data_IF_757483602814
#
_entry.id   IF_757483602814
#
_cell.length_a   1.000
_cell.length_b   1.000
_cell.length_c   1.000
_cell.angle_alpha   90.00
_cell.angle_beta   90.00
_cell.angle_gamma   90.00
#
_symmetry.space_group_name_H-M   'P 1'
#
loop_
_entity.id
_entity.type
_entity.pdbx_description
1 polymer ?
#
# COMPACT_ATOMS: atom_id res chain seq x y z
N UNK A 1 17.15 -6.74 3.02
CA UNK A 1 16.81 -7.89 1.83
C UNK A 1 15.22 -7.26 1.40
N UNK A 2 15.38 -7.92 0.23
CA UNK A 2 14.57 -6.77 -0.62
C UNK A 2 12.97 -7.89 -1.07
N UNK A 3 11.72 -7.96 -1.45
CA UNK A 3 10.60 -8.65 -1.61
C UNK A 3 10.07 -7.42 -2.51
N UNK A 4 9.50 -8.62 -3.89
CA UNK A 4 8.87 -7.68 -4.99
C UNK A 4 7.84 -8.37 -5.41
N UNK A 5 6.70 -8.27 -5.45
CA UNK A 5 5.15 -8.71 -6.30
C UNK A 5 4.82 -7.78 -7.31
N UNK A 6 4.74 -8.71 -8.56
CA UNK A 6 4.60 -7.93 -10.09
C UNK A 6 2.88 -8.25 -10.26
N UNK A 7 2.26 -6.72 -10.49
CA UNK A 7 0.58 -6.90 -10.68
C UNK A 7 -0.18 -7.00 -9.81
N UNK A 8 0.33 -6.48 -8.19
CA UNK A 8 -0.52 -6.67 -6.95
C UNK A 8 -1.61 -6.38 -7.03
N UNK A 9 -2.93 -6.88 -6.48
CA UNK A 9 -4.04 -5.61 -5.88
C UNK A 9 -3.24 -5.44 -4.19
N UNK A 10 -3.36 -4.27 -3.98
CA UNK A 10 -3.58 -3.74 -2.13
C UNK A 10 -4.46 -3.16 -1.92
N UNK A 11 -4.75 -3.31 -1.06
CA UNK A 11 -6.17 -2.67 -0.52
C UNK A 11 -5.66 -2.34 1.08
N UNK A 12 -6.01 -1.14 0.95
CA UNK A 12 -5.81 0.09 2.22
C UNK A 12 -7.18 -0.07 3.36
N UNK A 13 -6.65 0.01 4.26
CA UNK A 13 -7.20 0.42 5.35
C UNK A 13 -6.86 1.36 6.06
N UNK A 14 -8.17 2.01 7.08
CA UNK A 14 -7.50 3.46 7.91
C UNK A 14 -7.24 2.47 9.46
N UNK A 15 -5.84 2.54 9.56
CA UNK A 15 -5.48 2.01 11.47
C UNK A 15 -5.93 2.82 12.60
N UNK A 16 -7.24 2.54 12.70
CA UNK A 16 -7.29 3.14 14.29
C UNK A 16 -8.22 2.64 15.35
N UNK A 17 -6.83 3.04 16.38
CA UNK A 17 -6.67 2.25 17.39
C UNK A 17 -8.37 2.05 17.99
N UNK A 18 -8.64 0.92 18.40
CA UNK A 18 -9.67 0.23 19.25
C UNK A 18 -10.42 0.07 18.49
N UNK A 19 -10.75 0.28 17.18
CA UNK A 19 -11.64 0.41 16.20
C UNK A 19 -11.04 -0.62 14.63
N UNK A 20 -10.60 -2.00 14.41
CA UNK A 20 -10.42 -2.20 13.07
C UNK A 20 -11.40 -1.81 12.44
N UNK A 21 -11.14 -1.21 11.06
CA UNK A 21 -11.97 -0.85 10.12
C UNK A 21 -11.85 -2.24 9.11
N UNK A 22 -13.42 -2.70 9.03
CA UNK A 22 -13.42 -3.98 8.48
C UNK A 22 -13.46 -3.90 6.55
N UNK A 23 -13.56 -2.48 5.85
CA UNK A 23 -13.74 -2.14 4.76
C UNK A 23 -12.73 -1.49 4.11
N UNK A 24 -11.32 -1.89 3.12
CA UNK A 24 -10.86 -0.84 2.46
C UNK A 24 -11.52 0.23 2.41
N UNK A 25 -11.10 1.44 2.43
CA UNK A 25 -11.49 3.11 1.97
C UNK A 25 -11.25 3.10 0.34
N UNK A 26 -9.82 2.47 0.34
CA UNK A 26 -9.27 2.65 -1.40
C UNK A 26 -9.06 0.78 -2.11
N UNK A 27 -9.07 0.35 -3.04
CA UNK A 27 -8.09 -0.86 -3.35
C UNK A 27 -7.22 -0.85 -4.71
N UNK A 28 -6.39 -0.63 -5.17
CA UNK A 28 -5.15 -0.67 -6.09
C UNK A 28 -4.66 -1.35 -6.96
N UNK A 29 -4.65 -1.23 -7.91
CA UNK A 29 -3.22 -2.61 -8.96
C UNK A 29 -2.27 -1.62 -9.28
N UNK A 30 -1.37 -2.56 -8.96
CA UNK A 30 -0.38 -1.78 -9.01
C UNK A 30 0.81 -2.24 -9.97
N UNK A 31 1.61 -2.25 -10.88
CA UNK A 31 2.39 -2.87 -11.51
C UNK A 31 3.64 -3.33 -10.98
N UNK A 32 4.26 -2.77 -10.08
CA UNK A 32 4.77 -3.28 -8.70
C UNK A 32 4.64 -3.04 -7.56
N UNK A 33 5.00 -3.89 -6.41
CA UNK A 33 5.20 -3.21 -5.43
C UNK A 33 6.52 -3.68 -4.73
N UNK A 34 7.32 -2.95 -3.51
CA UNK A 34 8.80 -3.57 -2.99
C UNK A 34 8.50 -3.12 -1.79
N UNK A 35 9.03 -3.98 -1.13
CA UNK A 35 9.17 -4.07 0.31
C UNK A 35 10.08 -4.19 0.67
N UNK A 36 11.30 -3.56 1.51
CA UNK A 36 12.66 -3.41 1.69
C UNK A 36 12.99 -3.32 3.07
N UNK A 37 13.24 -4.30 3.87
CA UNK A 37 13.95 -4.12 5.74
C UNK A 37 15.20 -3.35 5.62
N UNK A 38 15.18 -2.20 6.23
CA UNK A 38 16.38 -1.44 6.22
C UNK A 38 17.34 -2.16 7.95
N UNK A 39 18.28 -1.70 7.43
CA UNK A 39 19.05 -2.89 8.29
C UNK A 39 19.21 -2.46 9.80
N UNK A 40 19.35 -0.71 9.51
CA UNK A 40 19.59 -0.46 10.83
C UNK A 40 18.12 -0.12 11.81
N UNK A 41 16.83 0.47 11.41
CA UNK A 41 15.37 0.32 11.83
C UNK A 41 14.45 -0.62 11.85
N UNK A 42 14.00 -1.13 12.86
CA UNK A 42 12.86 -1.95 12.80
C UNK A 42 11.59 -2.02 11.62
N UNK A 43 11.82 -0.32 10.99
CA UNK A 43 11.31 -0.13 9.81
C UNK A 43 11.34 -0.76 8.40
N UNK A 44 10.02 -0.91 7.74
CA UNK A 44 10.16 -1.32 6.15
C UNK A 44 9.91 -0.22 5.31
N UNK A 45 10.91 -0.33 4.14
CA UNK A 45 10.24 0.79 3.43
C UNK A 45 9.51 0.35 1.65
N UNK A 46 8.68 1.08 1.38
CA UNK A 46 7.80 0.39 0.96
C UNK A 46 7.26 1.28 -0.28
N UNK A 47 7.31 0.38 -1.80
CA UNK A 47 7.55 1.59 -3.05
C UNK A 47 6.26 0.30 -3.58
N UNK A 48 5.29 1.27 -4.09
CA UNK A 48 4.04 0.91 -5.44
C UNK A 48 4.33 2.25 -6.22
N UNK A 49 4.65 1.43 -7.51
CA UNK A 49 4.66 1.43 -9.09
C UNK A 49 3.70 1.73 -9.65
N UNK A 50 3.40 2.40 -10.01
CA UNK A 50 2.81 2.41 -11.61
C UNK A 50 1.13 1.57 -11.32
N UNK A 51 0.54 2.38 -10.12
CA UNK A 51 -0.75 2.07 -9.52
C UNK A 51 -1.77 2.87 -9.91
N UNK A 52 -3.20 2.30 -10.25
CA UNK A 52 -4.31 2.85 -9.96
C UNK A 52 -5.44 3.00 -9.34
N UNK A 53 -6.47 3.38 -9.13
CA UNK A 53 -6.96 2.59 -7.66
C UNK A 53 -8.21 2.15 -9.21
N UNK A 54 -8.69 0.77 -8.48
CA UNK A 54 -9.84 0.51 -8.79
C UNK A 54 -11.24 0.02 -7.94
N UNK A 55 -10.75 0.63 -6.69
CA UNK A 55 -12.13 1.16 -6.15
C UNK A 55 -11.78 1.87 -4.99
N UNK A 56 -12.49 3.47 -4.44
CA UNK A 56 -12.03 4.16 -3.55
C UNK A 56 -11.17 5.60 -4.00
N UNK A 57 -10.97 6.75 -3.24
CA UNK A 57 -10.01 7.77 -3.97
C UNK A 57 -8.74 7.59 -3.35
N UNK A 58 -8.26 7.76 -4.16
CA UNK A 58 -6.00 7.82 -3.70
C UNK A 58 -5.64 8.99 -2.71
N UNK A 59 -6.63 10.43 -2.93
CA UNK A 59 -6.69 11.57 -2.99
C UNK A 59 -6.69 12.22 -1.23
N UNK A 60 -7.65 11.05 -0.91
CA UNK A 60 -7.86 11.26 0.83
C UNK A 60 -6.17 10.98 1.57
N UNK A 61 -5.70 10.35 1.30
CA UNK A 61 -4.29 9.64 1.34
C UNK A 61 -3.32 11.39 1.82
N UNK A 62 -3.32 12.10 0.61
CA UNK A 62 -2.79 13.33 -0.21
C UNK A 62 -2.94 14.55 0.76
N UNK A 63 -4.18 14.24 1.40
CA UNK A 63 -4.62 15.55 2.20
C UNK A 63 -3.43 15.67 3.79
N UNK A 64 -3.80 16.94 4.66
CA UNK A 64 -2.82 17.17 5.62
C UNK A 64 -3.80 15.91 6.65
N UNK A 65 -5.09 16.03 6.69
CA UNK A 65 -5.55 14.17 7.58
C UNK A 65 -5.39 12.91 7.48
N UNK A 66 -5.07 12.46 6.29
CA UNK A 66 -4.59 11.35 5.33
C UNK A 66 -3.19 11.34 5.88
N UNK A 67 -2.42 12.19 5.45
CA UNK A 67 -0.74 12.08 5.92
C UNK A 67 -0.60 12.20 6.92
N UNK A 68 -1.62 12.39 8.08
CA UNK A 68 -1.08 12.30 9.86
C UNK A 68 -2.14 11.19 9.78
N UNK A 69 -2.56 10.06 9.19
CA UNK A 69 -2.81 8.89 9.83
C UNK A 69 -2.48 7.67 9.88
N UNK A 70 -2.30 6.42 10.16
CA UNK A 70 -2.03 5.18 10.05
C UNK A 70 -2.46 4.72 8.87
N UNK A 71 -2.03 3.52 8.15
CA UNK A 71 -2.54 2.55 7.63
C UNK A 71 -2.65 1.06 7.53
N UNK A 72 -3.34 -0.05 7.24
CA UNK A 72 -2.93 -1.16 7.22
C UNK A 72 -3.04 -1.46 5.40
N UNK A 73 -1.99 -1.87 5.10
CA UNK A 73 -1.98 -2.62 3.41
C UNK A 73 -2.02 -3.99 3.61
N UNK A 74 -3.09 -4.54 2.77
CA UNK A 74 -3.34 -5.96 2.50
C UNK A 74 -2.93 -6.47 0.94
N UNK A 75 -2.23 -7.16 0.61
CA UNK A 75 -2.46 -7.76 -0.98
C UNK A 75 -2.11 -8.93 -0.98
N UNK A 76 -2.03 -9.35 -2.48
CA UNK A 76 -2.71 -10.82 -2.81
C UNK A 76 -1.28 -10.78 -4.18
N UNK A 77 -0.86 -11.62 -4.16
CA UNK A 77 0.35 -12.16 -5.36
C UNK A 77 -0.79 -13.03 -6.25
N UNK A 78 -1.18 -12.64 -7.47
CA UNK A 78 -1.85 -13.39 -8.35
C UNK A 78 -1.10 -14.74 -9.20
N UNK A 79 0.32 -14.81 -8.45
CA UNK A 79 1.16 -16.37 -8.63
C UNK A 79 1.04 -16.92 -7.20
N UNK A 80 0.16 -17.13 -6.51
CA UNK A 80 0.54 -18.01 -4.82
C UNK A 80 -0.91 -17.86 -4.69
N UNK A 81 -1.25 -19.20 -4.35
CA UNK A 81 -2.75 -19.36 -3.52
C UNK A 81 -2.59 -18.48 -2.32
N UNK A 82 -2.84 -17.32 -2.19
CA UNK A 82 -2.52 -16.62 -0.49
C UNK A 82 -4.03 -16.97 0.21
N UNK A 83 -5.04 -17.67 -0.18
CA UNK A 83 -6.06 -17.74 0.80
C UNK A 83 -5.44 -19.32 1.43
N UNK A 84 -4.80 -19.68 1.34
CA UNK A 84 -3.94 -21.15 2.26
C UNK A 84 -2.74 -20.42 2.74
N UNK A 85 -2.60 -19.23 2.72
CA UNK A 85 -0.59 -18.77 3.10
C UNK A 85 -1.36 -17.37 3.89
N UNK A 86 -2.17 -17.81 4.47
CA UNK A 86 -2.49 -16.51 5.71
C UNK A 86 -2.17 -14.50 5.23
N UNK A 87 -2.80 -14.28 4.41
CA UNK A 87 -2.64 -13.15 3.84
C UNK A 87 -1.44 -11.77 4.52
N UNK A 88 -0.41 -12.03 3.29
CA UNK A 88 0.49 -10.60 3.71
C UNK A 88 -0.49 -9.45 4.43
N UNK A 89 0.09 -8.27 5.02
CA UNK A 89 0.04 -7.51 5.51
C UNK A 89 1.31 -6.40 5.86
N UNK A 90 0.96 -5.15 6.07
CA UNK A 90 1.68 -4.16 6.08
C UNK A 90 1.12 -3.23 7.45
N UNK A 91 1.14 -3.04 8.59
CA UNK A 91 0.65 -1.94 9.44
C UNK A 91 1.84 -0.70 9.97
N UNK A 92 0.88 0.17 10.69
CA UNK A 92 1.74 1.54 10.78
C UNK A 92 2.47 1.83 9.86
N UNK A 93 1.50 1.91 8.61
CA UNK A 93 1.77 2.27 7.63
C UNK A 93 1.78 4.21 7.28
N UNK A 94 2.94 4.53 6.83
CA UNK A 94 2.70 6.26 6.75
C UNK A 94 2.85 6.76 5.76
N UNK A 95 3.14 7.86 4.88
CA UNK A 95 2.75 8.07 3.79
C UNK A 95 4.76 8.86 3.80
N UNK A 96 5.65 8.66 3.10
CA UNK A 96 7.27 9.02 3.61
C UNK A 96 7.36 9.67 2.51
N UNK A 97 6.83 10.23 1.06
CA UNK A 97 6.83 11.02 -0.03
C UNK A 97 5.26 11.04 -0.71
N UNK A 98 5.31 12.59 -1.07
CA UNK A 98 4.27 12.51 -1.59
C UNK A 98 3.57 11.68 -2.86
N UNK A 99 2.66 11.49 -3.02
CA UNK A 99 1.97 10.65 -4.34
C UNK A 99 1.99 11.01 -5.15
N UNK A 100 2.61 11.12 -6.63
CA UNK A 100 2.49 11.55 -7.79
C UNK A 100 1.63 10.90 -8.36
N UNK A 101 0.61 11.36 -9.22
CA UNK A 101 -0.16 10.82 -10.35
C UNK A 101 0.21 11.97 -11.23
N UNK A 102 -0.12 11.05 -12.22
CA UNK A 102 -0.10 11.37 -13.81
C UNK A 102 -1.25 11.29 -14.43
N UNK A 103 -2.16 11.81 -15.01
CA UNK A 103 -3.37 11.56 -16.15
C UNK A 103 -2.59 11.78 -17.53
N UNK A 104 -3.13 10.23 -18.21
CA UNK A 104 -2.83 10.21 -19.63
C UNK A 104 -3.69 11.08 -20.54
N UNK A 105 -3.75 10.85 -21.96
CA UNK A 105 -4.43 11.68 -22.99
C UNK A 105 -5.68 11.16 -22.77
N UNK A 106 -6.14 9.70 -22.17
CA UNK A 106 -7.35 9.00 -22.47
C UNK A 106 -8.00 9.28 -21.11
N UNK A 107 -7.57 9.84 -20.14
CA UNK A 107 -8.10 10.75 -18.90
C UNK A 107 -7.49 9.25 -17.87
N UNK A 108 -6.67 8.25 -18.04
CA UNK A 108 -6.68 7.29 -17.07
C UNK A 108 -5.26 7.80 -15.99
N UNK A 109 -5.86 8.00 -14.97
CA UNK A 109 -4.96 8.14 -13.83
C UNK A 109 -3.54 7.07 -13.47
N UNK A 110 -2.37 7.18 -12.99
CA UNK A 110 -1.57 6.17 -13.06
C UNK A 110 -0.52 6.77 -11.61
N UNK A 111 -0.42 6.47 -10.72
CA UNK A 111 0.19 7.17 -9.49
C UNK A 111 1.40 5.91 -9.20
N UNK A 112 2.48 7.02 -8.25
CA UNK A 112 3.80 6.31 -7.50
C UNK A 112 3.84 7.00 -6.49
N UNK A 113 3.92 5.65 -5.38
CA UNK A 113 4.14 6.07 -3.99
C UNK A 113 5.11 5.44 -3.13
N UNK A 114 5.78 5.97 -2.15
CA UNK A 114 6.23 5.65 -1.14
C UNK A 114 5.83 5.81 0.34
N UNK A 115 6.11 4.93 0.97
CA UNK A 115 5.69 4.64 2.09
C UNK A 115 6.26 4.11 3.17
N UNK A 116 6.51 4.40 4.37
CA UNK A 116 7.04 3.79 5.59
C UNK A 116 5.97 2.64 6.57
N UNK A 117 6.32 1.59 6.29
CA UNK A 117 5.61 0.64 7.72
C UNK A 117 6.34 -0.36 8.77
N UNK A 118 5.53 0.20 10.00
CA UNK A 118 6.53 -0.41 11.43
C UNK A 118 6.54 -1.97 11.68
N UNK A 119 5.17 -2.63 11.08
CA UNK A 119 5.68 -3.91 11.06
C UNK A 119 4.86 -4.72 9.33
N UNK A 120 5.47 -5.79 9.57
CA UNK A 120 5.21 -6.49 7.90
C UNK A 120 4.80 -8.06 8.24
N UNK A 121 3.86 -8.80 8.02
CA UNK A 121 3.82 -10.36 7.91
C UNK A 121 3.88 -9.88 6.13
N UNK A 122 5.02 -10.88 5.60
CA UNK A 122 5.47 -10.99 4.24
C UNK A 122 5.57 -12.52 3.76
N UNK A 123 5.17 -13.31 4.93
CA UNK A 123 5.42 -14.94 4.17
C UNK A 123 4.20 -15.38 5.30
#
# INVERSE_FOLDING_TARGET
>A
MQLVWNKPVITFYKERFGKQEKEPFVAVKARKFKVSKQNEENELSCVLDEFFPIMGKIDYMTTKEGKADNYVLCWFDDNEDDFGKAFRRLTGVTISKEIKCETDSKGKITCNGSFKAKHGKLA
#
